data_IF_078287465545
#
_entry.id   IF_078287465545
#
_cell.length_a   1.000
_cell.length_b   1.000
_cell.length_c   1.000
_cell.angle_alpha   90.00
_cell.angle_beta   90.00
_cell.angle_gamma   90.00
#
_symmetry.space_group_name_H-M   'P 1'
#
loop_
_entity.id
_entity.type
_entity.pdbx_description
1 polymer ?
#
# COMPACT_ATOMS: atom_id res chain seq x y z
N UNK A 1 5.90 19.54 -21.05
CA UNK A 1 4.26 19.10 -21.14
C UNK A 1 3.78 20.54 -21.71
N UNK A 2 2.39 20.48 -22.60
CA UNK A 2 2.20 21.52 -23.24
C UNK A 2 1.18 22.07 -21.88
N UNK A 3 1.82 23.71 -21.79
CA UNK A 3 1.18 24.28 -20.74
C UNK A 3 -0.40 24.17 -20.36
N UNK A 4 -1.19 24.42 -21.42
CA UNK A 4 -2.63 23.95 -21.27
C UNK A 4 -2.97 23.06 -20.54
N UNK A 5 -2.44 21.56 -20.78
CA UNK A 5 -2.38 20.75 -20.12
C UNK A 5 -1.77 20.79 -18.38
N UNK A 6 -0.98 21.16 -18.27
CA UNK A 6 -0.65 21.00 -17.03
C UNK A 6 -1.41 22.67 -16.02
N UNK A 7 -1.70 23.32 -16.95
CA UNK A 7 -2.65 24.46 -16.29
C UNK A 7 -4.17 23.54 -15.70
N UNK A 8 -4.64 23.28 -16.84
CA UNK A 8 -6.23 21.77 -16.28
C UNK A 8 -5.69 21.28 -15.40
N UNK A 9 -4.37 20.73 -15.21
CA UNK A 9 -4.36 19.60 -14.30
C UNK A 9 -4.27 20.00 -12.70
N UNK A 10 -3.88 21.32 -12.90
CA UNK A 10 -3.40 22.08 -11.39
C UNK A 10 -4.98 22.58 -10.97
N UNK A 11 -5.34 22.90 -12.09
CA UNK A 11 -6.86 23.63 -11.86
C UNK A 11 -8.25 22.31 -11.43
N UNK A 12 -7.92 21.16 -11.77
CA UNK A 12 -8.39 20.09 -11.47
C UNK A 12 -8.25 19.70 -10.35
N UNK A 13 -6.69 19.18 -9.75
CA UNK A 13 -6.84 18.84 -8.35
C UNK A 13 -6.85 20.16 -7.16
N UNK A 14 -6.89 21.36 -7.60
CA UNK A 14 -7.42 22.70 -7.23
C UNK A 14 -8.85 22.46 -6.14
N UNK A 15 -9.70 21.11 -6.34
CA UNK A 15 -11.45 20.96 -5.74
C UNK A 15 -10.33 19.48 -5.08
N UNK A 16 -10.96 19.98 -3.69
CA UNK A 16 -10.70 19.83 -2.43
C UNK A 16 -11.02 17.98 -2.75
N UNK A 17 -12.32 17.68 -3.03
CA UNK A 17 -13.29 16.54 -3.31
C UNK A 17 -12.37 15.45 -4.65
N UNK A 18 -11.53 16.00 -5.63
CA UNK A 18 -10.72 15.89 -6.89
C UNK A 18 -9.31 15.28 -6.26
N UNK A 19 -8.77 16.02 -5.89
CA UNK A 19 -7.85 16.32 -4.57
C UNK A 19 -7.81 14.78 -3.88
N UNK A 20 -8.79 14.35 -2.85
CA UNK A 20 -9.14 13.62 -2.44
C UNK A 20 -8.98 12.40 -2.81
N UNK A 21 -9.54 12.10 -3.92
CA UNK A 21 -9.93 10.87 -4.88
C UNK A 21 -8.17 10.70 -5.97
N UNK A 22 -7.73 11.77 -5.71
CA UNK A 22 -6.21 11.65 -6.83
C UNK A 22 -5.24 10.84 -5.30
N UNK A 23 -5.19 11.39 -4.61
CA UNK A 23 -4.19 11.18 -3.28
C UNK A 23 -4.77 9.99 -2.70
N UNK A 24 -6.38 9.44 -2.89
CA UNK A 24 -6.34 8.23 -2.46
C UNK A 24 -6.00 7.02 -3.61
N UNK A 25 -6.10 7.55 -4.69
CA UNK A 25 -5.87 6.32 -6.14
C UNK A 25 -3.71 5.92 -6.22
N UNK A 26 -3.34 7.49 -5.65
CA UNK A 26 -1.97 7.04 -5.40
C UNK A 26 -1.13 6.51 -4.01
N UNK A 27 -2.41 6.07 -3.42
CA UNK A 27 -2.21 5.10 -2.09
C UNK A 27 -2.33 3.74 -2.52
N UNK A 28 -2.92 3.49 -3.78
CA UNK A 28 -2.74 1.84 -4.70
C UNK A 28 -2.02 2.14 -5.33
N UNK A 29 -1.01 2.95 -6.01
CA UNK A 29 -0.04 3.45 -7.04
C UNK A 29 0.75 2.15 -6.88
N UNK A 30 0.98 1.25 -8.16
CA UNK A 30 0.54 1.07 -9.41
C UNK A 30 -0.90 0.25 -9.43
N UNK A 31 -1.58 -0.11 -8.48
CA UNK A 31 -2.86 -0.64 -8.93
C UNK A 31 -4.16 0.31 -9.31
N UNK A 32 -4.98 -0.58 -9.76
CA UNK A 32 -6.33 0.28 -9.51
C UNK A 32 -7.12 0.42 -8.88
N UNK A 33 -8.29 0.80 -8.21
CA UNK A 33 -8.98 0.67 -7.41
C UNK A 33 -10.68 1.10 -8.14
N UNK A 34 -11.11 0.17 -7.54
CA UNK A 34 -12.67 0.07 -8.07
C UNK A 34 -13.36 1.42 -7.59
N UNK A 35 -14.60 2.24 -8.34
CA UNK A 35 -15.12 3.10 -7.68
C UNK A 35 -16.04 3.07 -6.86
N UNK A 36 -17.05 1.79 -6.57
CA UNK A 36 -17.48 1.47 -5.22
C UNK A 36 -16.69 1.91 -4.21
N UNK A 37 -15.45 1.50 -4.19
CA UNK A 37 -14.44 1.64 -2.95
C UNK A 37 -13.54 2.78 -2.72
N UNK A 38 -13.72 3.54 -3.66
CA UNK A 38 -13.00 4.81 -3.39
C UNK A 38 -14.27 5.86 -2.95
N UNK A 39 -15.88 5.24 -3.57
CA UNK A 39 -16.96 6.03 -2.60
C UNK A 39 -17.14 5.62 -1.31
N UNK A 40 -16.88 4.47 -1.27
CA UNK A 40 -16.95 4.38 0.27
C UNK A 40 -16.15 4.67 0.76
N UNK A 41 -14.46 4.76 0.70
CA UNK A 41 -13.26 5.14 1.66
C UNK A 41 -13.40 6.77 1.59
N UNK A 42 -14.00 7.54 0.66
CA UNK A 42 -14.27 8.89 1.04
C UNK A 42 -15.57 9.31 1.41
N UNK A 43 -16.47 8.33 1.55
CA UNK A 43 -17.98 8.72 1.76
C UNK A 43 -18.46 9.63 0.65
N UNK A 44 -18.20 9.54 -0.76
CA UNK A 44 -18.72 9.98 -1.76
C UNK A 44 -19.93 9.43 -1.91
N UNK A 45 -20.95 10.10 -2.77
CA UNK A 45 -22.28 9.96 -3.28
C UNK A 45 -21.18 9.28 -4.97
N UNK A 46 -21.88 8.15 -5.59
CA UNK A 46 -21.73 7.87 -6.66
C UNK A 46 -21.38 8.75 -7.58
N UNK A 47 -22.74 9.58 -7.64
CA UNK A 47 -22.46 10.60 -8.78
C UNK A 47 -21.61 11.49 -8.82
N UNK A 48 -21.34 12.23 -7.30
CA UNK A 48 -20.10 13.05 -6.91
C UNK A 48 -18.65 12.12 -7.56
N UNK A 49 -18.71 11.20 -6.99
CA UNK A 49 -17.33 10.47 -7.34
C UNK A 49 -17.32 10.50 -9.07
N UNK A 50 -18.32 9.77 -10.06
CA UNK A 50 -18.00 9.77 -11.21
C UNK A 50 -17.83 11.35 -12.31
N UNK A 51 -18.53 12.43 -11.38
CA UNK A 51 -17.96 13.69 -11.82
C UNK A 51 -16.43 13.96 -11.89
N UNK A 52 -16.13 13.58 -10.13
CA UNK A 52 -14.62 13.71 -10.16
C UNK A 52 -13.40 13.04 -10.96
N UNK A 53 -13.88 11.61 -11.48
CA UNK A 53 -13.43 10.71 -12.13
C UNK A 53 -13.11 10.98 -13.49
N UNK A 54 -14.59 11.51 -13.62
CA UNK A 54 -14.48 12.12 -15.32
C UNK A 54 -13.47 13.67 -15.50
N UNK A 55 -13.42 14.29 -14.64
CA UNK A 55 -12.58 15.42 -14.71
C UNK A 55 -11.12 14.89 -14.37
N UNK A 56 -11.05 13.66 -13.77
CA UNK A 56 -9.24 13.75 -13.57
C UNK A 56 -9.14 12.81 -14.61
N UNK A 57 -9.87 12.30 -15.29
CA UNK A 57 -9.68 11.35 -16.60
C UNK A 57 -9.26 12.51 -17.29
N UNK A 58 -10.16 13.25 -17.72
CA UNK A 58 -10.06 14.51 -18.78
C UNK A 58 -8.93 14.89 -18.62
N UNK A 59 -8.72 15.09 -17.77
CA UNK A 59 -6.77 16.05 -17.00
C UNK A 59 -5.68 15.77 -17.50
N UNK A 60 -6.09 13.65 -17.76
CA UNK A 60 -4.80 12.74 -17.76
C UNK A 60 -4.38 12.25 -16.49
N UNK A 61 -4.85 12.75 -15.27
CA UNK A 61 -4.41 12.58 -14.14
C UNK A 61 -4.75 11.03 -13.83
N UNK A 62 -6.08 10.69 -14.09
CA UNK A 62 -6.40 9.39 -13.57
C UNK A 62 -6.55 8.52 -14.88
N UNK A 63 -6.24 7.38 -14.55
CA UNK A 63 -6.11 5.94 -16.17
C UNK A 63 -7.42 5.47 -15.46
N UNK A 64 -8.11 4.72 -16.44
CA UNK A 64 -8.91 3.89 -16.35
C UNK A 64 -9.07 2.64 -17.22
N UNK A 65 -8.84 1.29 -16.37
CA UNK A 65 -8.83 0.28 -16.98
C UNK A 65 -9.81 -0.58 -16.97
N UNK A 66 -10.40 -1.21 -18.13
CA UNK A 66 -11.64 -2.06 -17.82
C UNK A 66 -11.62 -3.76 -17.66
N UNK A 67 -11.75 -4.26 -16.73
CA UNK A 67 -11.42 -5.66 -16.89
C UNK A 67 -12.43 -6.38 -16.67
N UNK A 68 -13.23 -6.84 -17.90
CA UNK A 68 -14.65 -8.01 -17.86
C UNK A 68 -15.86 -6.87 -17.61
N UNK A 69 -16.52 -6.82 -16.67
CA UNK A 69 -17.39 -6.11 -16.16
C UNK A 69 -17.04 -4.80 -15.18
N UNK A 70 -15.76 -4.91 -14.42
CA UNK A 70 -15.38 -3.84 -13.84
C UNK A 70 -14.48 -3.20 -14.39
N UNK A 71 -14.25 -1.70 -13.35
CA UNK A 71 -13.77 -0.84 -14.34
C UNK A 71 -12.88 -0.49 -12.43
N UNK A 72 -11.74 -0.20 -13.14
CA UNK A 72 -10.62 0.25 -11.85
C UNK A 72 -10.05 1.69 -12.66
N UNK A 73 -10.10 2.31 -11.75
CA UNK A 73 -9.02 3.60 -12.07
C UNK A 73 -7.59 3.71 -11.14
N UNK A 74 -6.42 4.01 -11.68
CA UNK A 74 -5.43 4.60 -11.19
C UNK A 74 -5.09 5.75 -11.28
N UNK A 75 -4.38 5.99 -10.76
CA UNK A 75 -3.35 7.41 -10.85
C UNK A 75 -2.30 7.33 -12.18
N UNK A 76 -2.06 8.39 -12.84
CA UNK A 76 -1.49 8.52 -14.07
C UNK A 76 -0.01 8.73 -13.35
N UNK A 77 1.15 8.00 -12.94
CA UNK A 77 2.27 8.55 -12.63
C UNK A 77 3.29 9.54 -13.70
N UNK A 78 2.96 8.86 -14.68
CA UNK A 78 4.13 9.62 -15.91
C UNK A 78 3.27 11.01 -15.88
N UNK A 79 2.18 11.46 -16.15
CA UNK A 79 1.40 12.33 -15.96
C UNK A 79 1.52 13.07 -14.68
N UNK A 80 2.19 12.44 -13.48
CA UNK A 80 2.44 12.89 -11.88
C UNK A 80 3.09 13.89 -12.25
N UNK A 81 4.53 12.82 -12.98
CA UNK A 81 6.14 13.22 -12.53
C UNK A 81 6.31 14.54 -13.66
N UNK A 82 5.75 14.45 -14.50
CA UNK A 82 5.71 15.94 -15.57
C UNK A 82 5.06 16.77 -14.90
N UNK A 83 4.38 16.63 -14.41
CA UNK A 83 3.72 17.69 -13.28
C UNK A 83 4.46 18.43 -12.44
N UNK A 84 5.19 17.48 -11.77
CA UNK A 84 6.01 18.01 -10.59
C UNK A 84 7.31 18.47 -11.10
N UNK A 85 8.07 17.89 -12.21
CA UNK A 85 8.66 18.30 -13.20
C UNK A 85 8.38 19.43 -13.55
N UNK A 86 7.67 20.02 -14.27
CA UNK A 86 7.19 21.62 -15.11
C UNK A 86 7.21 22.34 -13.11
N UNK A 87 7.05 22.20 -12.19
CA UNK A 87 7.21 22.90 -11.15
C UNK A 87 8.18 23.25 -10.33
N UNK A 88 9.11 22.04 -10.48
CA UNK A 88 10.01 21.75 -10.27
C UNK A 88 11.54 22.52 -10.78
N UNK A 89 11.11 22.19 -12.37
CA UNK A 89 12.01 22.54 -12.94
C UNK A 89 11.60 23.57 -14.17
N UNK A 90 10.76 23.51 -14.42
CA UNK A 90 10.58 24.71 -15.41
C UNK A 90 9.93 26.46 -14.84
N UNK A 91 9.49 25.87 -13.15
CA UNK A 91 8.93 27.12 -13.26
C UNK A 91 9.81 28.11 -11.57
N UNK A 92 10.35 26.31 -11.09
CA UNK A 92 11.79 26.71 -10.01
C UNK A 92 13.27 26.97 -10.84
N UNK A 93 13.13 26.71 -12.01
CA UNK A 93 14.66 27.10 -13.08
C UNK A 93 15.48 26.21 -12.49
N UNK A 94 14.99 24.98 -11.91
CA UNK A 94 15.86 23.83 -11.11
C UNK A 94 17.06 24.94 -10.40
N UNK A 95 16.64 25.44 -9.47
CA UNK A 95 17.39 25.98 -8.74
C UNK A 95 17.63 25.59 -7.13
N UNK A 96 19.05 24.84 -7.06
CA UNK A 96 19.64 24.20 -6.18
C UNK A 96 18.77 23.94 -5.10
N UNK A 97 18.94 25.39 -3.97
CA UNK A 97 18.23 26.05 -3.31
C UNK A 97 17.01 25.70 -3.13
N UNK A 98 16.37 25.44 -4.19
CA UNK A 98 14.68 24.99 -4.13
C UNK A 98 14.38 23.74 -4.07
N UNK A 99 14.83 22.85 -4.58
CA UNK A 99 15.18 21.72 -5.24
C UNK A 99 15.56 20.86 -3.38
N UNK A 100 16.64 21.25 -3.05
CA UNK A 100 17.12 20.88 -1.80
C UNK A 100 16.25 20.30 -0.59
N UNK A 101 15.27 21.35 -0.68
CA UNK A 101 14.65 20.90 0.23
C UNK A 101 12.99 19.69 0.01
N UNK A 102 13.33 20.10 -1.20
CA UNK A 102 12.07 18.74 -1.97
C UNK A 102 12.38 17.35 -2.22
N UNK A 103 14.34 17.29 -2.44
CA UNK A 103 15.17 16.36 -2.57
C UNK A 103 15.44 16.12 -2.08
N UNK A 104 15.39 16.13 -0.24
CA UNK A 104 16.30 16.46 1.02
C UNK A 104 16.58 14.84 1.21
N UNK A 105 17.61 14.33 0.84
CA UNK A 105 18.02 12.87 0.88
C UNK A 105 17.52 11.61 0.29
N UNK A 106 16.84 12.05 -1.29
CA UNK A 106 17.28 10.85 -1.90
C UNK A 106 18.46 10.40 -2.09
N UNK A 107 19.93 10.46 -0.90
CA UNK A 107 20.40 9.39 -1.70
C UNK A 107 19.84 7.70 -1.67
N UNK A 108 20.47 7.46 -2.41
CA UNK A 108 20.22 5.74 -2.79
C UNK A 108 21.17 5.54 -2.48
N UNK A 109 21.22 5.25 -0.81
CA UNK A 109 22.88 4.35 0.01
C UNK A 109 22.70 2.57 -0.51
N UNK A 110 23.49 2.21 -1.09
CA UNK A 110 23.54 1.12 -1.27
C UNK A 110 22.92 -0.02 -0.32
N UNK A 111 21.90 -0.58 -0.65
CA UNK A 111 20.71 -0.95 0.63
C UNK A 111 21.73 -2.33 1.10
N UNK A 112 21.43 -2.31 2.64
CA UNK A 112 21.90 -2.88 3.54
C UNK A 112 21.34 -4.08 2.74
N UNK A 113 21.63 -5.87 3.30
CA UNK A 113 20.91 -7.03 2.52
C UNK A 113 20.19 -7.37 4.19
N UNK A 114 20.67 -7.19 5.44
CA UNK A 114 19.88 -7.71 6.78
C UNK A 114 19.46 -6.18 7.14
N UNK A 115 18.93 -6.79 8.37
CA UNK A 115 18.01 -6.04 9.59
C UNK A 115 17.27 -4.84 8.87
N UNK A 116 16.48 -5.55 8.44
CA UNK A 116 15.32 -4.12 7.74
C UNK A 116 14.05 -4.30 8.76
N UNK A 117 14.11 -2.98 9.55
CA UNK A 117 12.42 -2.62 9.78
C UNK A 117 11.16 -2.78 8.70
N UNK A 118 10.29 -3.98 9.15
CA UNK A 118 9.47 -4.08 8.32
C UNK A 118 7.73 -4.00 9.24
N UNK A 119 6.69 -3.13 8.73
CA UNK A 119 5.57 -2.60 9.13
C UNK A 119 4.28 -3.12 8.11
N UNK A 120 3.44 -4.13 8.86
CA UNK A 120 2.46 -4.48 8.06
C UNK A 120 1.26 -4.22 8.83
N UNK A 121 0.33 -3.28 7.74
CA UNK A 121 -0.67 -2.52 8.01
C UNK A 121 -1.99 -3.38 7.35
N UNK A 122 -2.77 -3.19 8.34
CA UNK A 122 -4.56 -3.31 8.34
C UNK A 122 -5.51 -3.22 8.50
N UNK A 123 -6.88 -3.17 8.79
CA UNK A 123 -7.77 -2.00 9.37
C UNK A 123 -7.45 -2.69 11.23
N UNK A 124 -8.17 -4.03 11.23
CA UNK A 124 -7.97 -3.97 13.36
C UNK A 124 -7.05 -4.59 13.30
N UNK A 125 -5.61 -4.75 13.03
CA UNK A 125 -4.93 -5.44 13.43
C UNK A 125 -4.96 -7.00 14.16
N UNK A 126 -5.98 -7.83 13.56
CA UNK A 126 -6.59 -9.35 14.25
C UNK A 126 -6.35 -10.21 13.14
N UNK A 127 -5.87 -10.16 12.01
CA UNK A 127 -5.84 -11.61 11.06
C UNK A 127 -5.17 -11.32 9.96
N UNK A 128 -4.79 -10.65 8.71
CA UNK A 128 -3.94 -10.53 7.71
C UNK A 128 -2.55 -9.73 8.25
N UNK A 129 -2.72 -8.68 9.06
CA UNK A 129 -1.21 -8.28 9.29
C UNK A 129 -0.73 -9.07 10.41
N UNK A 130 -1.39 -9.85 11.08
CA UNK A 130 -0.97 -10.79 12.48
C UNK A 130 0.06 -12.03 11.84
N UNK A 131 -0.77 -12.94 10.00
CA UNK A 131 -0.12 -13.51 9.28
C UNK A 131 0.89 -12.92 8.54
N UNK A 132 0.92 -11.67 8.18
CA UNK A 132 2.14 -11.20 7.58
C UNK A 132 3.46 -10.73 8.66
N UNK A 133 3.25 -10.81 9.65
CA UNK A 133 4.06 -10.32 11.03
C UNK A 133 5.03 -11.81 11.15
N UNK A 134 4.02 -12.69 11.89
CA UNK A 134 4.64 -14.45 12.18
C UNK A 134 5.44 -14.71 10.96
N UNK A 135 4.77 -14.35 9.40
CA UNK A 135 5.26 -14.98 8.19
C UNK A 135 6.42 -14.59 8.01
N UNK A 136 6.69 -13.41 8.17
CA UNK A 136 7.90 -12.91 7.91
C UNK A 136 8.83 -12.78 8.56
N UNK A 137 8.33 -13.52 10.27
CA UNK A 137 9.72 -13.65 11.14
C UNK A 137 9.63 -15.32 10.90
N UNK A 138 9.56 -16.43 9.94
CA UNK A 138 9.90 -17.16 10.12
C UNK A 138 10.65 -17.36 9.13
N UNK A 139 9.93 -16.93 7.47
CA UNK A 139 10.68 -17.11 6.64
C UNK A 139 12.35 -16.08 6.22
N UNK A 140 11.88 -15.08 7.20
CA UNK A 140 12.95 -13.74 6.78
C UNK A 140 14.45 -14.42 7.46
N UNK A 141 14.74 -15.44 7.84
CA UNK A 141 15.83 -16.28 8.53
C UNK A 141 16.77 -14.84 9.22
N UNK A 142 16.31 -13.56 9.77
CA UNK A 142 17.15 -12.92 10.95
C UNK A 142 17.06 -11.92 10.14
N UNK A 143 16.84 -11.38 8.70
CA UNK A 143 17.03 -10.33 7.90
C UNK A 143 16.12 -9.04 8.32
N UNK A 144 15.41 -9.69 9.06
CA UNK A 144 13.75 -8.85 8.96
C UNK A 144 13.49 -8.91 10.91
N UNK A 145 13.12 -7.75 11.00
CA UNK A 145 12.46 -7.25 12.20
C UNK A 145 10.92 -6.90 11.56
N UNK A 146 10.10 -7.50 12.00
CA UNK A 146 8.36 -7.76 11.42
C UNK A 146 7.74 -6.95 12.20
N UNK A 147 7.21 -6.13 12.21
CA UNK A 147 5.91 -5.23 12.94
C UNK A 147 4.40 -5.42 12.25
N UNK A 148 3.59 -5.13 12.76
CA UNK A 148 2.29 -5.16 12.43
C UNK A 148 1.25 -4.00 13.25
N UNK A 149 0.11 -3.18 12.45
CA UNK A 149 -0.38 -2.27 13.01
C UNK A 149 -1.46 -2.56 12.05
N UNK A 150 -2.61 -1.52 13.12
CA UNK A 150 -4.06 -1.26 12.89
C UNK A 150 -4.25 -0.38 12.69
N UNK A 151 -5.08 0.00 11.62
CA UNK A 151 -5.69 1.30 11.85
C UNK A 151 -6.99 1.78 12.49
N UNK A 152 -7.93 1.06 12.93
CA UNK A 152 -8.83 0.76 13.92
C UNK A 152 -8.57 -0.76 14.71
N UNK A 153 -7.42 -0.99 15.31
CA UNK A 153 -7.27 -2.43 16.15
C UNK A 153 -8.26 -2.84 17.08
N UNK A 154 -8.62 -3.82 16.71
CA UNK A 154 -9.69 -4.72 17.63
C UNK A 154 -8.70 -4.50 19.28
N UNK A 155 -9.29 -5.46 19.97
CA UNK A 155 -8.61 -5.20 21.75
C UNK A 155 -7.79 -6.82 21.52
N UNK A 156 -8.39 -7.74 21.14
CA UNK A 156 -7.74 -9.08 20.65
C UNK A 156 -7.32 -9.45 19.47
N UNK A 157 -6.60 -10.44 19.36
CA UNK A 157 -6.19 -11.12 18.04
C UNK A 157 -7.82 -12.17 17.49
N UNK A 158 -7.76 -12.17 16.65
CA UNK A 158 -8.71 -13.75 15.95
C UNK A 158 -8.32 -14.74 16.10
N UNK A 159 -9.35 -15.77 17.30
CA UNK A 159 -8.58 -17.37 16.78
C UNK A 159 -8.33 -18.06 16.08
N UNK A 160 -8.85 -17.68 14.98
CA UNK A 160 -8.79 -18.46 13.82
C UNK A 160 -7.46 -18.32 13.21
N UNK A 161 -6.91 -16.69 13.41
CA UNK A 161 -5.40 -16.83 12.65
C UNK A 161 -4.41 -17.18 13.39
N UNK A 162 -4.89 -17.33 14.53
CA UNK A 162 -3.79 -17.75 15.69
C UNK A 162 -3.88 -19.26 15.94
N UNK A 163 -5.10 -20.28 15.44
CA UNK A 163 -4.72 -21.29 14.78
C UNK A 163 -4.19 -21.60 13.86
N UNK A 164 -4.09 -20.68 12.84
CA UNK A 164 -3.59 -21.34 11.24
C UNK A 164 -2.28 -20.87 11.32
N UNK A 165 -1.66 -20.26 12.78
CA UNK A 165 -0.37 -19.68 12.66
C UNK A 165 0.11 -21.27 13.37
N UNK A 166 -0.57 -21.59 14.69
CA UNK A 166 0.09 -22.87 15.38
C UNK A 166 0.17 -23.81 14.78
N UNK A 167 -0.91 -24.32 13.86
CA UNK A 167 -1.03 -25.55 13.22
C UNK A 167 0.01 -25.68 11.98
N UNK A 168 0.77 -24.08 11.70
CA UNK A 168 1.44 -23.98 10.32
C UNK A 168 3.17 -24.15 11.21
N UNK A 169 3.23 -24.66 12.51
CA UNK A 169 4.50 -24.13 13.13
C UNK A 169 5.09 -22.71 13.78
N UNK A 170 4.11 -21.85 13.43
CA UNK A 170 4.78 -20.28 13.90
C UNK A 170 4.53 -20.18 15.64
N UNK A 171 5.61 -19.27 15.59
CA UNK A 171 5.95 -18.65 17.21
C UNK A 171 4.90 -17.24 17.27
N UNK A 172 3.82 -17.98 17.85
CA UNK A 172 2.67 -16.38 18.41
C UNK A 172 2.98 -15.48 19.45
N UNK A 173 4.45 -15.88 20.18
CA UNK A 173 4.56 -15.07 21.21
C UNK A 173 4.81 -13.81 21.11
N UNK A 174 4.00 -12.95 21.75
CA UNK A 174 4.78 -11.20 21.61
C UNK A 174 3.46 -10.45 20.71
N UNK A 175 3.00 -11.80 19.68
CA UNK A 175 2.00 -11.29 19.14
C UNK A 175 0.66 -10.49 19.90
N UNK A 176 -0.03 -8.87 19.13
CA UNK A 176 -0.68 -8.33 19.69
C UNK A 176 -1.62 -7.47 18.65
N UNK A 177 -2.56 -7.22 18.97
CA UNK A 177 -3.02 -6.06 18.52
C UNK A 177 -2.74 -4.45 19.09
N UNK A 178 -1.72 -3.82 17.75
CA UNK A 178 -1.63 -2.34 18.09
C UNK A 178 -2.22 -1.49 17.29
N UNK A 179 -2.36 0.22 17.37
CA UNK A 179 -2.54 1.12 16.49
C UNK A 179 -1.09 1.40 16.07
N UNK A 180 -1.61 1.80 15.01
CA UNK A 180 -0.47 2.51 14.09
C UNK A 180 0.41 3.75 14.38
N UNK A 181 -0.46 4.25 15.40
CA UNK A 181 0.47 5.56 16.35
C UNK A 181 1.61 5.06 16.83
N UNK A 182 1.48 3.66 17.19
CA UNK A 182 2.77 3.43 18.42
C UNK A 182 3.99 3.69 17.89
N UNK A 183 4.18 3.57 15.93
CA UNK A 183 4.97 3.51 14.99
C UNK A 183 5.40 4.46 14.23
N UNK A 184 4.24 6.29 15.24
CA UNK A 184 4.50 7.46 14.31
C UNK A 184 4.65 8.60 15.46
N UNK A 185 5.27 7.74 17.00
CA UNK A 185 6.03 8.46 17.70
C UNK A 185 7.69 8.82 17.95
N UNK A 186 7.82 9.96 17.99
CA UNK A 186 9.66 9.94 18.24
C UNK A 186 10.06 8.84 19.00
N UNK A 187 11.31 8.59 17.86
CA UNK A 187 11.97 7.32 18.79
C UNK A 187 11.77 5.93 18.48
N UNK A 188 10.69 5.91 18.19
CA UNK A 188 10.13 4.42 16.77
C UNK A 188 11.14 4.08 16.23
N UNK A 189 11.33 2.69 15.62
CA UNK A 189 11.77 1.71 14.78
C UNK A 189 11.50 3.01 13.04
N UNK A 190 12.72 3.22 12.59
CA UNK A 190 12.12 4.07 11.48
C UNK A 190 12.23 2.81 10.21
N UNK A 191 10.76 2.59 9.57
CA UNK A 191 10.76 1.68 8.73
C UNK A 191 11.82 1.83 7.23
N UNK A 192 11.95 0.72 7.13
CA UNK A 192 12.53 0.20 5.48
C UNK A 192 11.46 0.22 4.23
N UNK A 193 10.38 -0.93 5.09
CA UNK A 193 9.37 -1.22 3.92
C UNK A 193 7.80 -0.98 4.98
N UNK A 194 6.78 -0.86 4.30
CA UNK A 194 5.52 -0.65 4.94
C UNK A 194 4.48 -0.75 4.07
N UNK A 195 3.74 -2.33 4.17
CA UNK A 195 3.02 -2.85 3.33
C UNK A 195 1.53 -2.75 4.25
N UNK A 196 0.13 -2.54 3.11
CA UNK A 196 -0.90 -2.32 3.67
C UNK A 196 -1.46 -3.44 2.89
N UNK A 197 -2.46 -4.43 3.85
CA UNK A 197 -2.70 -6.05 3.51
C UNK A 197 -4.43 -5.90 3.52
N UNK A 198 -4.70 -4.66 3.52
CA UNK A 198 -6.13 -4.64 3.09
C UNK A 198 -6.44 -3.15 2.48
N UNK A 199 -7.72 -2.97 1.51
CA UNK A 199 -7.89 -2.07 1.05
C UNK A 199 -8.48 -0.70 1.70
N UNK A 200 -8.75 -1.07 3.07
CA UNK A 200 -9.87 0.49 4.21
C UNK A 200 -8.34 0.42 4.55
N UNK A 201 -7.00 0.03 5.14
CA UNK A 201 -5.98 0.31 5.43
C UNK A 201 -4.94 1.34 4.27
N UNK A 202 -5.08 1.03 3.12
CA UNK A 202 -4.18 1.70 1.92
C UNK A 202 -5.64 3.44 1.47
N UNK A 203 -7.17 2.89 1.80
CA UNK A 203 -7.47 3.86 1.77
C UNK A 203 -7.89 4.96 2.65
N UNK A 204 -7.00 4.57 4.06
CA UNK A 204 -6.95 6.02 4.78
C UNK A 204 -5.64 7.32 4.88
N UNK A 205 -5.71 7.97 5.29
CA UNK A 205 -5.08 9.26 5.19
C UNK A 205 -3.55 9.13 6.15
N UNK A 206 -2.30 8.23 5.82
CA UNK A 206 -1.77 8.10 6.69
C UNK A 206 -0.37 9.44 6.65
N UNK A 207 -0.30 10.05 7.64
CA UNK A 207 1.32 11.23 7.69
C UNK A 207 2.47 10.65 6.78
N UNK A 208 3.07 11.20 5.97
CA UNK A 208 4.03 10.96 5.01
C UNK A 208 5.11 9.68 6.50
N UNK A 209 5.86 8.71 6.57
CA UNK A 209 6.68 8.20 6.79
C UNK A 209 8.22 8.66 7.38
N UNK A 210 8.33 9.05 8.40
CA UNK A 210 9.81 9.35 8.39
C UNK A 210 10.62 8.43 7.75
N UNK A 211 12.01 8.71 6.86
CA UNK A 211 12.47 7.66 6.49
C UNK A 211 12.14 7.42 4.74
N UNK A 212 10.98 8.29 4.64
CA UNK A 212 10.25 7.18 3.28
C UNK A 212 10.93 6.40 3.51
N UNK A 213 9.91 4.96 3.82
CA UNK A 213 10.03 3.83 3.39
C UNK A 213 9.91 3.52 1.95
N UNK A 214 9.93 1.86 2.14
CA UNK A 214 9.50 1.49 0.35
C UNK A 214 8.10 0.82 0.89
N UNK A 215 7.17 1.67 -0.26
CA UNK A 215 5.83 0.87 0.22
C UNK A 215 5.19 0.02 -0.57
N UNK A 216 4.10 -0.85 -0.46
CA UNK A 216 3.12 -1.42 -1.49
C UNK A 216 2.09 -1.86 -0.58
N UNK A 217 1.16 -1.86 -1.64
CA UNK A 217 0.02 -2.47 -1.45
C UNK A 217 -0.65 -4.24 -1.89
N UNK A 218 -0.69 -4.79 -0.45
CA UNK A 218 -0.77 -6.09 -1.04
C UNK A 218 -2.29 -6.17 -0.30
N UNK A 219 -3.41 -5.81 -0.91
CA UNK A 219 -4.63 -6.23 -1.05
C UNK A 219 -4.88 -7.40 -0.56
N UNK A 220 -5.83 -8.07 0.30
CA UNK A 220 -6.43 -9.57 0.13
C UNK A 220 -7.75 -9.17 1.09
N UNK A 221 -9.31 -10.06 0.40
CA UNK A 221 -10.18 -10.12 1.10
C UNK A 221 -10.02 -10.35 2.81
N UNK A 222 -10.95 -9.43 3.34
CA UNK A 222 -11.10 -9.41 4.77
C UNK A 222 -11.68 -11.32 5.32
N UNK A 223 -10.68 -11.90 5.90
CA UNK A 223 -11.41 -13.29 6.18
C UNK A 223 -12.07 -13.48 7.60
N UNK A 224 -11.86 -12.14 8.07
CA UNK A 224 -13.28 -12.16 9.30
C UNK A 224 -14.60 -11.91 9.37
N UNK A 225 -14.83 -11.04 7.16
CA UNK A 225 -15.86 -11.10 6.91
C UNK A 225 -16.53 -12.46 6.37
N UNK A 226 -16.00 -13.47 5.95
CA UNK A 226 -16.65 -15.19 6.05
C UNK A 226 -17.63 -15.58 7.32
N UNK A 227 -18.97 -15.51 6.28
CA UNK A 227 -19.87 -16.22 6.91
C UNK A 227 -19.73 -17.59 6.88
N UNK A 228 -20.88 -18.68 7.22
CA UNK A 228 -21.19 -19.84 6.81
C UNK A 228 -20.61 -20.67 8.23
N UNK A 229 -20.51 -22.26 7.97
CA UNK A 229 -19.59 -23.26 8.92
C UNK A 229 -18.22 -22.77 9.47
N UNK A 230 -17.89 -22.97 10.39
CA UNK A 230 -16.16 -23.41 10.99
C UNK A 230 -15.22 -23.69 9.66
N UNK A 231 -15.50 -25.08 9.14
CA UNK A 231 -14.91 -25.35 8.24
C UNK A 231 -14.75 -24.41 6.96
N UNK A 232 -15.74 -23.91 6.33
CA UNK A 232 -15.83 -22.92 5.25
C UNK A 232 -15.10 -21.41 5.81
N UNK A 233 -15.26 -20.86 7.28
CA UNK A 233 -14.41 -19.80 7.95
C UNK A 233 -13.24 -20.14 8.27
N UNK A 234 -12.92 -21.37 8.62
CA UNK A 234 -10.98 -21.85 8.35
C UNK A 234 -10.91 -21.92 7.06
N UNK A 235 -11.59 -22.59 5.97
CA UNK A 235 -10.94 -22.51 4.51
C UNK A 235 -10.52 -21.07 3.91
N UNK A 236 -11.57 -20.16 4.24
CA UNK A 236 -10.79 -18.40 4.02
C UNK A 236 -9.98 -18.07 4.85
N UNK A 237 -9.67 -18.26 6.11
CA UNK A 237 -8.37 -18.24 6.84
C UNK A 237 -7.16 -18.90 6.69
N UNK A 238 -7.56 -20.11 5.68
CA UNK A 238 -6.26 -20.98 5.45
C UNK A 238 -5.48 -20.19 3.75
N UNK A 239 -7.04 -20.04 2.68
CA UNK A 239 -6.80 -18.87 1.62
C UNK A 239 -5.73 -17.82 1.80
N UNK A 240 -6.05 -17.07 2.58
CA UNK A 240 -5.64 -15.74 3.21
C UNK A 240 -3.85 -15.79 3.78
N UNK A 241 -4.14 -16.56 4.36
CA UNK A 241 -2.71 -17.25 4.94
C UNK A 241 -1.81 -18.05 3.37
N UNK A 242 -2.02 -18.48 3.08
CA UNK A 242 -1.66 -18.83 1.74
C UNK A 242 -0.98 -17.83 0.61
N UNK A 243 -1.59 -16.83 0.64
CA UNK A 243 -1.84 -15.88 -0.04
C UNK A 243 -0.54 -15.31 0.37
N UNK A 244 -0.77 -14.61 1.24
CA UNK A 244 0.48 -13.79 2.04
C UNK A 244 1.91 -14.54 2.30
N UNK A 245 1.92 -15.79 2.52
CA UNK A 245 3.14 -16.94 2.86
C UNK A 245 4.01 -16.80 0.98
N UNK A 246 3.03 -16.76 -0.14
CA UNK A 246 3.34 -16.34 -1.72
C UNK A 246 4.32 -15.05 -2.00
N UNK A 247 3.40 -13.88 -1.24
CA UNK A 247 3.73 -12.78 -1.30
C UNK A 247 5.02 -12.40 -0.80
N UNK A 248 5.27 -13.15 0.72
CA UNK A 248 6.36 -12.87 1.50
C UNK A 248 8.01 -13.58 1.25
N UNK A 249 7.28 -14.98 0.68
CA UNK A 249 8.43 -15.86 0.25
C UNK A 249 9.16 -15.24 -1.06
N UNK A 250 7.97 -14.63 -2.08
CA UNK A 250 8.89 -13.77 -3.17
C UNK A 250 9.44 -12.23 -2.44
N UNK A 251 9.16 -12.06 -1.43
CA UNK A 251 9.95 -10.87 -0.62
C UNK A 251 10.99 -11.01 -0.52
N UNK A 252 10.87 -12.13 0.47
CA UNK A 252 12.30 -12.60 1.19
C UNK A 252 13.36 -13.17 0.34
N UNK A 253 13.17 -13.49 -0.74
CA UNK A 253 14.18 -13.96 -2.30
C UNK A 253 14.53 -12.70 -3.09
N UNK A 254 14.27 -11.75 -2.78
CA UNK A 254 14.93 -10.36 -3.39
C UNK A 254 15.95 -9.75 -3.27
N UNK A 255 17.07 -10.08 -4.25
CA UNK A 255 18.61 -9.39 -3.91
C UNK A 255 18.81 -8.27 -3.49
N UNK A 256 18.24 -7.64 -2.38
CA UNK A 256 18.30 -6.16 -1.65
C UNK A 256 20.00 -6.14 -2.15
N UNK A 257 21.25 -6.52 -1.73
CA UNK A 257 21.87 -5.76 -1.64
C UNK A 257 22.70 -5.62 -3.41
N UNK A 258 21.57 -6.18 -4.47
CA UNK A 258 21.78 -5.81 -5.84
C UNK A 258 21.29 -4.43 -6.58
N UNK A 259 19.83 -4.83 -5.78
CA UNK A 259 18.81 -3.84 -6.52
C UNK A 259 18.73 -2.35 -5.70
N UNK A 260 18.76 -1.58 -7.15
CA UNK A 260 18.70 -0.07 -6.66
C UNK A 260 17.02 0.20 -5.86
N UNK A 261 16.90 1.21 -4.99
CA UNK A 261 15.67 1.50 -4.67
C UNK A 261 14.41 1.41 -5.75
N UNK A 262 14.79 2.19 -6.95
CA UNK A 262 13.56 2.33 -7.95
C UNK A 262 13.34 0.71 -8.56
N UNK A 263 14.43 -0.13 -8.30
CA UNK A 263 14.27 -1.61 -8.70
C UNK A 263 13.43 -2.36 -7.62
N UNK A 264 13.94 -2.30 -6.19
CA UNK A 264 13.22 -2.74 -5.44
C UNK A 264 11.77 -2.17 -5.05
N UNK A 265 11.27 -0.52 -5.65
CA UNK A 265 10.04 -0.65 -5.33
C UNK A 265 8.58 -1.16 -6.75
N UNK A 266 9.72 -1.39 -7.63
CA UNK A 266 9.10 -2.26 -8.51
C UNK A 266 8.85 -3.84 -8.13
N UNK A 267 10.01 -4.37 -7.72
CA UNK A 267 9.59 -6.17 -7.30
C UNK A 267 8.47 -5.86 -6.69
N UNK A 268 8.41 -4.91 -5.15
CA UNK A 268 7.60 -5.17 -4.37
C UNK A 268 6.51 -4.69 -4.60
N UNK A 269 5.67 -3.64 -5.96
CA UNK A 269 4.84 -3.40 -6.58
C UNK A 269 4.16 -4.71 -7.60
N UNK A 270 4.97 -5.94 -7.88
CA UNK A 270 4.85 -6.77 -8.88
C UNK A 270 4.49 -7.90 -7.94
N UNK A 271 4.53 -8.37 -6.43
CA UNK A 271 4.71 -9.26 -5.70
C UNK A 271 2.88 -8.78 -4.86
N UNK A 272 2.42 -7.01 -5.19
CA UNK A 272 1.15 -6.97 -5.30
C UNK A 272 -0.11 -7.31 -6.17
N UNK A 273 0.21 -7.08 -7.56
CA UNK A 273 0.01 -7.21 -8.42
C UNK A 273 -0.37 -8.76 -9.05
N UNK A 274 0.46 -9.81 -8.55
CA UNK A 274 -0.03 -11.11 -8.48
C UNK A 274 -1.34 -11.85 -8.40
N UNK A 275 -2.20 -11.15 -7.41
CA UNK A 275 -3.46 -11.54 -6.94
C UNK A 275 -4.80 -11.34 -8.11
N UNK A 276 -4.38 -10.40 -8.73
CA UNK A 276 -5.44 -10.89 -10.02
C UNK A 276 -5.19 -11.59 -11.35
N UNK A 277 -4.14 -12.45 -10.92
CA UNK A 277 -4.05 -13.13 -11.88
C UNK A 277 -4.38 -14.88 -11.77
N UNK A 278 -5.05 -15.09 -10.69
CA UNK A 278 -5.36 -16.16 -10.26
C UNK A 278 -6.75 -16.28 -10.51
N UNK A 279 -7.42 -15.81 -10.92
CA UNK A 279 -9.09 -15.76 -11.80
C UNK A 279 -9.54 -16.41 -13.39
N UNK A 280 -8.41 -16.91 -13.38
CA UNK A 280 -7.96 -17.30 -15.29
C UNK A 280 -8.29 -18.83 -15.03
N UNK A 281 -9.14 -19.32 -14.80
CA UNK A 281 -9.27 -20.86 -14.69
C UNK A 281 -10.37 -20.99 -15.75
#
# INVERSE_FOLDING_TARGET
>A
MDMNRTSLAFATLGHPGRLAVFRLLMRFAPQGVRPTEIAVALGLKQNTLSHHLADLSAAGLVLVRRDGRSLFYAADLAMTEALIGHLALDIGRARPDLLSPLVPAIKDPAMRDTDFDVLFLCSGNSARSIFAEALLRDLGQGKFQAFSAGTRPGTALNPFALEVLQRNGHDITGLRSKHISEFQQPGTPVMDFVFTVCDTAAAEECPPWPGQPITGHWGLPDPVKATGTDAERALVFGQTYAALRRRIAAFVELPFATLSRLSLQARVDAIGGDAHAGEKA
#
